data_IF_718755950756
#
_entry.id   IF_718755950756
#
_cell.length_a   1.000
_cell.length_b   1.000
_cell.length_c   1.000
_cell.angle_alpha   90.00
_cell.angle_beta   90.00
_cell.angle_gamma   90.00
#
_symmetry.space_group_name_H-M   'P 1'
#
loop_
_entity.id
_entity.type
_entity.pdbx_description
1 polymer ?
#
# COMPACT_ATOMS: atom_id res chain seq x y z
N UNK A 1 -19.70 -5.22 -7.86
CA UNK A 1 -18.92 -5.92 -6.67
C UNK A 1 -19.18 -7.59 -6.59
N UNK A 2 -20.28 -8.10 -6.78
CA UNK A 2 -20.44 -9.31 -6.91
C UNK A 2 -19.21 -9.99 -7.61
N UNK A 3 -19.64 -9.38 -8.83
CA UNK A 3 -18.30 -10.68 -9.92
C UNK A 3 -17.20 -10.08 -9.54
N UNK A 4 -16.21 -9.09 -9.07
CA UNK A 4 -15.01 -9.11 -8.49
C UNK A 4 -14.58 -9.75 -6.96
N UNK A 5 -15.31 -9.85 -6.70
CA UNK A 5 -15.23 -10.91 -5.06
C UNK A 5 -15.74 -12.08 -5.54
N UNK A 6 -16.78 -12.65 -6.11
CA UNK A 6 -16.50 -14.07 -6.95
C UNK A 6 -15.74 -14.51 -7.95
N UNK A 7 -14.90 -13.46 -8.61
CA UNK A 7 -13.69 -13.98 -9.07
C UNK A 7 -12.62 -14.29 -8.32
N UNK A 8 -12.44 -13.08 -7.53
CA UNK A 8 -11.03 -13.47 -6.67
C UNK A 8 -11.46 -14.67 -5.64
N UNK A 9 -12.67 -14.75 -5.60
CA UNK A 9 -12.85 -16.18 -4.28
C UNK A 9 -12.88 -17.63 -4.76
N UNK A 10 -12.96 -17.16 -6.22
CA UNK A 10 -12.92 -18.11 -7.19
C UNK A 10 -11.12 -19.07 -7.17
N UNK A 11 -10.74 -17.99 -7.19
CA UNK A 11 -9.40 -18.04 -7.38
C UNK A 11 -8.48 -18.07 -6.49
N UNK A 12 -8.81 -17.65 -4.87
CA UNK A 12 -8.09 -18.14 -4.02
C UNK A 12 -8.05 -18.97 -3.90
N UNK A 13 -8.84 -20.17 -3.90
CA UNK A 13 -8.29 -21.46 -3.83
C UNK A 13 -7.48 -22.34 -5.10
N UNK A 14 -7.23 -21.31 -5.60
CA UNK A 14 -6.60 -22.21 -6.62
C UNK A 14 -5.16 -21.95 -6.76
N UNK A 15 -3.69 -22.60 -7.10
CA UNK A 15 -2.26 -22.20 -6.99
C UNK A 15 -2.26 -21.02 -7.80
N UNK A 16 -2.90 -20.97 -9.28
CA UNK A 16 -2.98 -19.26 -9.81
C UNK A 16 -3.08 -17.71 -8.71
N UNK A 17 -4.25 -18.09 -7.88
CA UNK A 17 -4.66 -17.12 -7.19
C UNK A 17 -3.02 -16.50 -6.10
N UNK A 18 -2.17 -17.48 -5.97
CA UNK A 18 -1.21 -16.36 -5.30
C UNK A 18 -0.75 -15.96 -6.53
N UNK A 19 -0.71 -16.60 -7.50
CA UNK A 19 0.07 -15.45 -8.42
C UNK A 19 -0.31 -14.31 -9.14
N UNK A 20 -2.17 -14.24 -9.23
CA UNK A 20 -3.06 -13.15 -9.13
C UNK A 20 -2.57 -12.22 -7.89
N UNK A 21 -2.38 -13.01 -6.90
CA UNK A 21 -2.26 -11.60 -5.35
C UNK A 21 -0.75 -11.11 -5.30
N UNK A 22 0.08 -11.62 -5.89
CA UNK A 22 1.16 -11.13 -6.15
C UNK A 22 1.18 -10.17 -7.37
N UNK A 23 0.65 -10.19 -8.58
CA UNK A 23 0.45 -8.97 -9.79
C UNK A 23 -0.56 -8.70 -9.30
N UNK A 24 -1.23 -8.43 -8.67
CA UNK A 24 -2.26 -6.87 -8.31
C UNK A 24 -1.51 -6.42 -7.45
N UNK A 25 -0.42 -6.70 -5.89
CA UNK A 25 0.12 -6.46 -5.47
C UNK A 25 1.40 -5.36 -6.21
N UNK A 26 1.78 -6.43 -7.12
CA UNK A 26 3.17 -5.55 -7.54
C UNK A 26 2.27 -4.25 -8.63
N UNK A 27 1.11 -4.01 -9.22
CA UNK A 27 0.27 -3.16 -10.03
C UNK A 27 -0.26 -2.26 -8.97
N UNK A 28 -0.45 -2.28 -8.05
CA UNK A 28 -0.87 -1.32 -6.92
C UNK A 28 -0.14 0.40 -7.07
N UNK A 29 0.96 0.00 -8.10
CA UNK A 29 1.62 1.77 -8.21
C UNK A 29 0.40 2.19 -9.00
N UNK A 30 0.06 1.67 -10.28
CA UNK A 30 -0.43 2.04 -11.34
C UNK A 30 -2.00 2.74 -11.10
N UNK A 31 -2.69 1.23 -10.32
CA UNK A 31 -4.05 1.62 -10.08
C UNK A 31 -4.55 0.93 -8.51
N UNK A 32 -5.03 2.23 -7.57
CA UNK A 32 -5.42 2.23 -6.69
C UNK A 32 -6.21 1.46 -5.62
N UNK A 33 -5.35 -0.21 -6.09
CA UNK A 33 -5.86 -1.37 -5.65
C UNK A 33 -5.79 -1.21 -3.91
N UNK A 34 -6.66 -1.43 -3.00
CA UNK A 34 -5.96 -1.48 -1.47
C UNK A 34 -5.40 -3.25 -1.16
N UNK A 35 -4.23 -3.08 -1.43
CA UNK A 35 -3.70 -4.68 -1.31
C UNK A 35 -3.94 -5.28 0.39
N UNK A 36 -3.83 -4.28 1.60
CA UNK A 36 -4.02 -4.95 2.50
C UNK A 36 -5.20 -5.36 2.92
N UNK A 37 -6.22 -5.05 2.04
CA UNK A 37 -7.80 -5.09 2.23
C UNK A 37 -7.60 -6.68 0.59
N UNK A 38 -6.95 -6.79 0.22
CA UNK A 38 -6.69 -7.62 -0.91
C UNK A 38 -6.54 -9.22 0.17
N UNK A 39 -4.87 -9.31 0.69
CA UNK A 39 -4.72 -9.93 1.49
C UNK A 39 -5.06 -10.16 2.96
N UNK A 40 -6.02 -9.52 3.21
CA UNK A 40 -7.24 -9.72 4.20
C UNK A 40 -8.27 -10.67 3.53
N UNK A 41 -8.79 -10.59 2.74
CA UNK A 41 -9.73 -11.40 1.48
C UNK A 41 -9.57 -12.82 1.67
N UNK A 42 -7.82 -12.42 1.31
CA UNK A 42 -6.92 -14.11 0.76
C UNK A 42 -6.82 -14.72 2.57
N UNK A 43 -6.31 -13.87 3.21
CA UNK A 43 -6.30 -15.07 4.59
C UNK A 43 -7.45 -15.74 5.59
N UNK A 44 -8.73 -14.71 5.21
CA UNK A 44 -10.34 -15.12 5.17
C UNK A 44 -9.96 -16.47 4.82
N UNK A 45 -10.17 -16.50 3.69
CA UNK A 45 -10.65 -17.64 3.23
C UNK A 45 -9.96 -18.81 2.90
N UNK A 46 -8.95 -18.87 3.42
CA UNK A 46 -7.41 -19.97 3.60
C UNK A 46 -6.99 -19.41 4.31
N UNK A 47 -7.18 -19.75 5.52
CA UNK A 47 -6.44 -19.07 6.90
C UNK A 47 -5.55 -19.70 6.93
N UNK A 48 -4.99 -21.22 6.30
CA UNK A 48 -3.83 -21.80 6.79
C UNK A 48 -2.51 -21.45 6.06
N UNK A 49 -2.68 -21.02 5.10
CA UNK A 49 -1.98 -20.27 4.17
C UNK A 49 -1.60 -18.76 4.25
N UNK A 50 -2.33 -18.07 5.42
CA UNK A 50 -1.98 -16.97 5.82
C UNK A 50 -0.88 -16.16 5.91
N UNK A 51 0.10 -16.84 6.33
CA UNK A 51 1.40 -16.57 6.47
C UNK A 51 2.19 -16.52 5.01
N UNK A 52 2.25 -17.26 4.05
CA UNK A 52 2.49 -18.17 3.02
C UNK A 52 2.08 -16.40 1.69
N UNK A 53 0.62 -16.24 2.09
CA UNK A 53 0.35 -14.79 1.57
C UNK A 53 0.87 -13.70 2.05
N UNK A 54 0.81 -13.61 3.42
CA UNK A 54 1.90 -12.61 3.64
C UNK A 54 3.57 -12.52 3.05
N UNK A 55 3.99 -13.14 3.17
CA UNK A 55 5.11 -13.66 2.78
C UNK A 55 5.19 -12.93 0.79
N UNK A 56 4.33 -13.54 0.37
CA UNK A 56 4.36 -13.47 -1.52
C UNK A 56 3.85 -11.99 -1.89
N UNK A 57 3.01 -11.33 -0.89
CA UNK A 57 2.75 -10.00 -0.92
C UNK A 57 3.90 -9.39 -0.10
N UNK A 58 4.39 -9.35 1.01
CA UNK A 58 5.67 -8.65 1.01
C UNK A 58 6.68 -8.58 -0.39
N UNK A 59 7.22 -9.91 -0.53
CA UNK A 59 8.08 -10.01 -1.86
C UNK A 59 7.25 -8.79 -3.25
N UNK A 60 6.02 -9.05 -3.55
CA UNK A 60 5.70 -8.84 -4.29
C UNK A 60 5.69 -7.06 -4.24
N UNK A 61 5.93 -6.50 -3.25
CA UNK A 61 5.44 -5.33 -2.77
C UNK A 61 7.25 -4.71 -2.79
N UNK A 62 7.86 -5.17 -2.39
CA UNK A 62 9.00 -4.92 -1.72
C UNK A 62 9.94 -4.73 -2.96
N UNK A 63 9.75 -5.65 -3.90
CA UNK A 63 10.17 -5.80 -5.83
C UNK A 63 9.48 -4.37 -6.21
N UNK A 64 8.42 -4.19 -6.25
CA UNK A 64 7.60 -2.63 -6.59
C UNK A 64 8.16 -1.62 -6.13
N UNK A 65 8.53 -2.22 -4.83
CA UNK A 65 9.49 -0.68 -3.98
C UNK A 65 10.87 0.29 -4.47
N UNK A 66 11.22 -1.10 -4.87
CA UNK A 66 12.78 -1.39 -5.46
C UNK A 66 12.47 -0.52 -6.97
N UNK A 67 11.34 -0.68 -7.55
CA UNK A 67 10.99 -0.05 -9.13
C UNK A 67 10.98 0.90 -8.94
N UNK A 68 9.67 1.64 -7.83
CA UNK A 68 9.57 2.85 -7.85
C UNK A 68 10.95 3.85 -7.40
N UNK A 69 11.74 3.61 -6.26
CA UNK A 69 12.74 4.06 -6.23
C UNK A 69 14.00 4.40 -7.24
N UNK A 70 13.98 3.01 -8.26
CA UNK A 70 14.76 3.09 -9.43
C UNK A 70 14.27 4.27 -10.26
N UNK A 71 13.06 4.24 -10.42
CA UNK A 71 12.24 5.64 -11.17
C UNK A 71 12.69 6.95 -10.71
N UNK A 72 12.37 6.74 -9.41
CA UNK A 72 12.64 7.84 -8.69
C UNK A 72 14.50 8.53 -8.98
N UNK A 73 15.27 7.66 -8.91
CA UNK A 73 16.72 8.15 -8.99
C UNK A 73 17.66 7.99 -10.40
N UNK A 74 16.63 7.75 -11.04
CA UNK A 74 17.42 7.71 -12.44
C UNK A 74 15.95 9.02 -13.54
N UNK A 75 15.03 8.75 -13.43
CA UNK A 75 13.98 9.95 -13.99
C UNK A 75 13.80 11.18 -13.25
N UNK A 76 13.99 11.22 -11.97
CA UNK A 76 13.91 12.56 -10.66
C UNK A 76 14.26 13.36 -11.57
N UNK A 77 15.59 13.95 -11.68
CA UNK A 77 15.84 15.01 -12.37
C UNK A 77 15.30 15.40 -13.84
N UNK A 78 14.18 14.85 -14.58
CA UNK A 78 13.83 14.99 -15.82
C UNK A 78 11.99 16.40 -15.70
N UNK A 79 12.58 16.87 -16.29
CA UNK A 79 11.34 18.02 -16.23
C UNK A 79 9.98 17.13 -16.40
N UNK A 80 9.91 16.33 -16.85
CA UNK A 80 8.65 15.70 -16.89
C UNK A 80 8.23 15.25 -15.79
N UNK A 81 9.14 14.40 -14.82
CA UNK A 81 9.21 13.56 -13.72
C UNK A 81 8.48 14.85 -12.55
N UNK A 82 9.96 16.09 -12.63
CA UNK A 82 9.34 17.35 -11.74
C UNK A 82 8.04 17.45 -11.63
N UNK A 83 7.47 17.94 -13.18
CA UNK A 83 6.44 18.15 -13.38
C UNK A 83 5.58 17.41 -12.90
N UNK A 84 5.35 16.43 -13.24
CA UNK A 84 4.51 15.41 -12.39
C UNK A 84 4.13 15.45 -11.05
N UNK A 85 5.81 15.45 -10.52
CA UNK A 85 5.76 15.47 -8.72
C UNK A 85 5.31 16.91 -8.56
N UNK A 86 4.87 17.61 -9.08
CA UNK A 86 4.28 19.20 -8.41
C UNK A 86 2.71 19.47 -8.57
N UNK A 87 2.52 17.95 -8.91
CA UNK A 87 0.67 17.82 -8.96
C UNK A 87 0.56 17.04 -7.64
N UNK A 88 1.11 16.19 -7.14
CA UNK A 88 1.26 15.28 -5.71
C UNK A 88 2.24 15.77 -4.95
N UNK A 89 3.30 16.54 -5.10
CA UNK A 89 3.78 17.41 -3.10
C UNK A 89 4.31 18.79 -3.95
N UNK A 90 3.49 19.44 -3.04
CA UNK A 90 4.51 20.90 -3.01
C UNK A 90 5.09 21.07 -2.82
N UNK A 91 6.09 22.06 -3.56
CA UNK A 91 7.44 22.61 -3.47
C UNK A 91 7.61 22.69 -1.94
N UNK A 92 7.12 23.28 -0.98
CA UNK A 92 7.33 23.60 0.35
C UNK A 92 7.49 22.04 0.78
N UNK A 93 7.18 21.67 0.90
CA UNK A 93 7.17 19.98 1.27
C UNK A 93 8.51 19.06 0.67
N UNK A 94 8.71 19.37 -0.68
CA UNK A 94 9.88 18.83 -1.36
C UNK A 94 11.18 19.72 -0.47
N UNK A 95 11.12 20.74 -0.51
CA UNK A 95 12.15 21.67 0.33
C UNK A 95 12.20 21.36 2.07
N UNK A 96 11.30 20.92 2.46
CA UNK A 96 11.29 20.56 3.73
C UNK A 96 11.91 19.21 3.85
N UNK A 97 10.92 17.94 2.93
CA UNK A 97 12.07 16.75 2.97
C UNK A 97 13.10 16.90 2.96
N UNK A 98 13.90 17.92 1.73
CA UNK A 98 15.10 17.97 1.42
C UNK A 98 15.72 19.08 2.49
N UNK A 99 15.80 19.28 3.64
CA UNK A 99 16.43 20.27 4.60
C UNK A 99 16.26 19.10 5.76
N UNK A 100 15.22 18.65 5.78
CA UNK A 100 15.46 17.74 7.13
C UNK A 100 15.82 16.06 6.65
N UNK A 101 16.25 15.58 5.49
CA UNK A 101 16.59 15.12 4.90
C UNK A 101 17.62 14.00 5.84
N UNK A 102 19.00 14.23 6.45
CA UNK A 102 19.99 13.63 6.58
C UNK A 102 19.20 13.24 8.43
N UNK A 103 18.39 13.88 9.04
CA UNK A 103 17.76 13.79 10.34
C UNK A 103 16.77 12.40 10.22
N UNK A 104 15.90 12.66 9.16
CA UNK A 104 14.04 12.19 8.96
C UNK A 104 14.14 11.08 8.11
N UNK A 105 15.17 10.80 7.12
CA UNK A 105 14.84 9.72 5.87
C UNK A 105 14.73 8.32 6.50
N UNK A 106 15.22 8.08 7.27
CA UNK A 106 15.26 6.13 7.95
C UNK A 106 13.54 6.39 8.49
N UNK A 107 13.42 7.37 9.57
CA UNK A 107 12.09 6.99 10.07
C UNK A 107 10.91 7.64 9.41
N UNK A 108 10.89 8.36 8.10
CA UNK A 108 10.08 8.41 6.81
C UNK A 108 9.94 6.86 6.24
N UNK A 109 10.96 6.29 6.03
CA UNK A 109 10.45 4.85 5.40
C UNK A 109 10.05 4.30 5.80
N UNK A 110 10.41 4.09 7.82
CA UNK A 110 9.93 2.66 8.61
C UNK A 110 8.52 2.84 8.81
N UNK A 111 8.08 4.49 8.94
CA UNK A 111 6.94 4.92 9.04
C UNK A 111 5.69 4.96 7.70
N UNK A 112 6.19 5.42 7.22
CA UNK A 112 5.50 5.26 5.91
C UNK A 112 5.10 3.57 5.82
N UNK A 113 6.23 2.79 5.21
CA UNK A 113 5.91 1.51 5.05
C UNK A 113 4.95 0.97 5.89
N UNK A 114 5.01 0.99 7.50
CA UNK A 114 3.93 0.35 8.03
C UNK A 114 2.67 0.85 7.87
N UNK A 115 2.45 2.73 7.61
CA UNK A 115 1.50 3.19 6.94
C UNK A 115 0.13 2.90 5.95
N UNK A 116 -1.16 2.81 6.58
CA UNK A 116 -1.69 2.80 4.67
C UNK A 116 -2.08 3.45 3.91
N UNK A 117 -1.24 4.21 4.21
CA UNK A 117 -1.12 5.27 2.75
C UNK A 117 -0.40 4.88 1.22
N UNK A 118 -0.76 5.50 0.31
CA UNK A 118 0.09 5.05 -1.28
C UNK A 118 1.74 5.05 -0.73
N UNK A 119 2.35 4.21 -0.38
CA UNK A 119 3.93 3.29 -0.02
C UNK A 119 4.73 3.94 -1.45
N UNK A 120 3.76 4.13 -2.50
CA UNK A 120 4.48 3.62 -3.57
C UNK A 120 4.91 5.16 -3.83
N UNK A 121 4.16 6.26 -3.94
CA UNK A 121 4.86 7.43 -3.79
C UNK A 121 5.78 7.61 -2.69
N UNK A 122 5.85 7.20 -1.62
CA UNK A 122 7.32 7.74 -1.06
C UNK A 122 8.58 6.68 -1.72
N UNK A 123 7.67 5.64 -2.29
CA UNK A 123 9.34 4.91 -3.15
C UNK A 123 10.02 5.62 -4.03
N UNK A 124 8.94 5.93 -4.63
CA UNK A 124 9.40 7.12 -5.88
C UNK A 124 10.52 8.73 -5.48
N UNK A 125 10.17 9.41 -4.40
CA UNK A 125 10.34 10.19 -3.48
C UNK A 125 11.76 10.13 -2.79
N UNK A 126 11.56 8.74 -2.31
CA UNK A 126 13.28 8.34 -1.75
C UNK A 126 14.24 7.62 -3.11
N UNK A 127 13.84 7.46 -3.84
CA UNK A 127 14.64 7.56 -5.31
C UNK A 127 15.02 8.92 -5.64
N UNK A 128 14.13 9.80 -5.28
CA UNK A 128 14.53 11.55 -6.28
C UNK A 128 15.40 12.15 -5.10
N UNK A 129 15.42 11.82 -3.91
CA UNK A 129 16.32 12.29 -3.28
C UNK A 129 17.40 11.25 -2.94
N UNK A 130 17.70 10.60 -3.71
CA UNK A 130 18.67 9.51 -3.62
C UNK A 130 18.95 8.95 -2.05
N UNK A 131 17.83 8.46 -1.43
CA UNK A 131 18.18 7.97 -0.30
C UNK A 131 19.21 6.92 -0.27
N UNK A 132 20.35 6.46 1.02
CA UNK A 132 20.92 5.76 0.79
C UNK A 132 20.30 4.62 0.90
N UNK A 133 20.81 3.68 -0.52
CA UNK A 133 19.98 2.47 -0.66
C UNK A 133 19.96 1.24 0.17
N UNK A 134 21.01 1.05 0.87
CA UNK A 134 20.98 -0.29 1.93
C UNK A 134 20.09 0.18 2.73
N UNK A 135 19.64 1.37 3.30
CA UNK A 135 18.64 1.74 4.63
C UNK A 135 17.44 1.53 4.52
N UNK A 136 16.90 2.01 2.98
CA UNK A 136 15.81 1.88 2.27
C UNK A 136 15.73 0.67 2.09
N UNK A 137 16.53 -0.29 1.42
CA UNK A 137 15.80 -1.89 0.98
C UNK A 137 15.79 -2.41 2.31
N UNK A 138 16.43 -2.20 3.47
CA UNK A 138 16.18 -2.96 4.98
C UNK A 138 14.80 -2.20 5.58
N UNK A 139 15.06 -1.40 5.88
CA UNK A 139 13.37 -0.56 6.19
C UNK A 139 12.21 -1.05 5.54
N UNK A 140 12.22 -0.61 4.28
CA UNK A 140 11.18 -1.11 3.44
C UNK A 140 10.73 -2.82 3.32
N UNK A 141 11.66 -3.65 3.60
CA UNK A 141 11.41 -5.04 3.94
C UNK A 141 10.75 -5.47 4.97
N UNK A 142 11.18 -4.79 6.32
CA UNK A 142 11.07 -4.79 7.41
C UNK A 142 9.66 -4.23 7.13
N UNK A 143 9.23 -2.90 6.97
CA UNK A 143 8.05 -2.29 7.42
C UNK A 143 6.98 -3.10 6.80
N UNK A 144 6.87 -3.35 5.61
CA UNK A 144 6.06 -4.09 4.76
C UNK A 144 5.98 -5.73 5.48
N UNK A 145 6.75 -6.44 5.62
CA UNK A 145 7.11 -7.10 6.33
C UNK A 145 5.87 -7.28 7.84
N UNK A 146 6.23 -6.55 8.36
CA UNK A 146 5.89 -5.92 9.80
C UNK A 146 4.23 -5.98 9.54
N UNK A 147 3.76 -4.60 8.67
CA UNK A 147 2.60 -4.19 8.55
C UNK A 147 1.65 -5.96 7.81
N UNK A 148 1.85 -6.64 7.01
CA UNK A 148 1.35 -7.52 6.10
C UNK A 148 1.49 -8.95 6.74
N UNK A 149 2.61 -9.25 7.68
CA UNK A 149 2.25 -10.12 9.10
C UNK A 149 1.28 -9.90 9.93
N UNK A 150 1.59 -8.45 10.11
CA UNK A 150 0.60 -8.20 11.62
C UNK A 150 -1.11 -8.47 10.89
N UNK A 151 -1.27 -8.01 10.01
CA UNK A 151 -2.37 -8.60 8.94
C UNK A 151 -2.69 -10.28 9.10
N UNK A 152 -2.12 -10.51 8.40
CA UNK A 152 -1.68 -12.29 8.34
C UNK A 152 -2.38 -12.88 9.89
N UNK A 153 -1.23 -12.69 10.79
CA UNK A 153 -0.86 -12.98 11.58
C UNK A 153 -2.59 -13.14 12.35
N UNK A 154 -2.73 -11.72 12.40
CA UNK A 154 -4.63 -11.16 13.30
C UNK A 154 -5.64 -12.40 12.50
N UNK A 155 -5.76 -12.73 11.36
CA UNK A 155 -6.48 -13.75 11.09
C UNK A 155 -6.18 -15.39 11.05
N UNK A 156 -5.35 -14.98 11.01
CA UNK A 156 -4.69 -16.56 11.27
C UNK A 156 -5.01 -17.32 13.15
N UNK A 157 -5.24 -15.95 13.87
CA UNK A 157 -5.31 -15.99 14.88
C UNK A 157 -7.04 -15.95 15.30
N UNK A 158 -7.51 -14.72 15.16
CA UNK A 158 -8.77 -14.84 14.64
C UNK A 158 -9.62 -14.57 13.54
N UNK A 159 -9.94 -15.27 13.11
CA UNK A 159 -10.29 -15.39 11.69
C UNK A 159 -11.87 -15.26 11.75
N UNK A 160 -12.71 -15.64 12.96
CA UNK A 160 -13.63 -16.25 12.93
C UNK A 160 -14.44 -15.24 13.89
N UNK A 161 -13.57 -14.58 14.82
CA UNK A 161 -14.06 -13.24 15.11
C UNK A 161 -14.17 -12.09 14.41
N UNK A 162 -12.78 -12.20 13.98
CA UNK A 162 -12.78 -11.08 12.53
C UNK A 162 -13.83 -11.24 11.43
N UNK A 163 -14.39 -12.53 11.16
CA UNK A 163 -15.53 -12.32 9.89
C UNK A 163 -17.11 -11.91 10.79
N UNK A 164 -16.55 -12.15 11.69
CA UNK A 164 -17.91 -11.97 12.38
C UNK A 164 -18.34 -10.15 12.60
N UNK A 165 -17.47 -9.70 13.19
CA UNK A 165 -16.69 -8.56 13.42
C UNK A 165 -16.94 -7.61 11.68
N UNK A 166 -16.36 -8.26 11.24
CA UNK A 166 -16.09 -7.65 9.51
C UNK A 166 -18.10 -8.02 9.18
N UNK A 167 -18.96 -8.92 8.96
CA UNK A 167 -20.14 -8.88 8.64
C UNK A 167 -20.81 -8.07 9.79
N UNK A 168 -20.58 -8.07 10.81
CA UNK A 168 -21.62 -6.99 11.47
C UNK A 168 -21.37 -5.17 11.32
N UNK A 169 -20.16 -5.03 11.03
CA UNK A 169 -19.63 -3.76 11.10
C UNK A 169 -19.29 -3.15 9.87
N UNK A 170 -18.94 -3.95 8.99
CA UNK A 170 -18.66 -3.37 7.17
C UNK A 170 -19.79 -2.79 6.34
N UNK A 171 -20.95 -2.83 6.85
CA UNK A 171 -22.17 -2.29 6.53
C UNK A 171 -22.18 -0.73 7.07
N UNK A 172 -21.79 -0.73 8.28
CA UNK A 172 -21.57 1.19 8.78
C UNK A 172 -20.32 1.31 8.49
N UNK A 173 -19.15 0.75 8.57
CA UNK A 173 -17.50 0.95 8.08
C UNK A 173 -17.75 1.41 6.25
N UNK A 174 -18.49 0.97 5.85
CA UNK A 174 -18.70 1.14 4.18
C UNK A 174 -19.65 2.44 3.88
N UNK A 175 -21.02 2.77 4.82
CA UNK A 175 -21.84 4.34 4.33
C UNK A 175 -21.07 5.18 4.89
N UNK A 176 -19.99 5.07 6.74
CA UNK A 176 -18.99 6.18 6.62
C UNK A 176 -18.19 6.70 6.01
N UNK A 177 -17.46 5.31 4.98
CA UNK A 177 -16.46 6.04 4.21
C UNK A 177 -17.46 6.96 3.25
N UNK A 178 -18.77 6.26 2.55
CA UNK A 178 -18.95 6.88 1.67
C UNK A 178 -19.43 8.58 2.31
N UNK A 179 -19.95 8.97 3.72
CA UNK A 179 -20.31 9.75 3.87
C UNK A 179 -19.60 11.04 4.16
N UNK A 180 -18.27 10.49 4.29
CA UNK A 180 -16.66 11.32 4.18
C UNK A 180 -16.78 11.92 2.91
N UNK A 181 -16.66 11.04 1.95
CA UNK A 181 -16.80 10.94 0.44
C UNK A 181 -17.63 12.10 -0.02
N UNK A 182 -18.91 11.87 0.42
CA UNK A 182 -19.89 12.55 -0.39
C UNK A 182 -19.75 14.10 0.12
N UNK A 183 -19.05 14.17 1.97
CA UNK A 183 -18.26 15.33 2.30
C UNK A 183 -17.55 15.82 1.89
N UNK A 184 -16.71 15.83 1.05
CA UNK A 184 -15.37 16.20 0.88
C UNK A 184 -15.66 16.54 -0.57
N UNK A 185 -16.37 15.87 -1.51
CA UNK A 185 -16.94 16.04 -2.75
C UNK A 185 -17.97 17.52 -2.65
N UNK A 186 -18.70 17.66 -1.54
CA UNK A 186 -19.57 18.81 -1.10
C UNK A 186 -19.06 19.94 -0.93
N UNK A 187 -17.55 20.12 0.12
CA UNK A 187 -16.88 20.80 0.30
C UNK A 187 -15.96 21.29 -1.14
N UNK A 188 -15.85 20.87 -1.63
CA UNK A 188 -14.93 20.92 -2.66
C UNK A 188 -15.49 21.53 -4.27
N UNK A 189 -16.96 20.89 -4.49
CA UNK A 189 -17.93 22.14 -4.85
C UNK A 189 -17.99 23.47 -4.38
N UNK A 190 -18.55 23.60 -3.14
CA UNK A 190 -18.58 25.15 -2.34
C UNK A 190 -17.18 25.59 -2.93
N UNK A 191 -16.38 25.57 -2.65
CA UNK A 191 -15.01 26.10 -3.06
C UNK A 191 -14.64 26.62 -4.89
N UNK A 192 -15.64 26.31 -5.83
CA UNK A 192 -15.35 26.81 -6.71
C UNK A 192 -16.91 27.68 -6.85
#
# INVERSE_FOLDING_TARGET
>A
MKGLLNWVSNHANSPSGSYILSLLTFTEGFLPIPTSSLLAFYCLHNRNKSLFYALLVTISSFVASLIGYGIGYFFGNTEIFQYSLSYIISKETLEWIAQNYQNYQTWAILIGSLLPFPFKFLTLTAGFFKIPFIPFLILTFIGRGIRFYAIAISIYIWGDEVTHFLNKYFYYIINFIRALLYLYCFITILKY
#
